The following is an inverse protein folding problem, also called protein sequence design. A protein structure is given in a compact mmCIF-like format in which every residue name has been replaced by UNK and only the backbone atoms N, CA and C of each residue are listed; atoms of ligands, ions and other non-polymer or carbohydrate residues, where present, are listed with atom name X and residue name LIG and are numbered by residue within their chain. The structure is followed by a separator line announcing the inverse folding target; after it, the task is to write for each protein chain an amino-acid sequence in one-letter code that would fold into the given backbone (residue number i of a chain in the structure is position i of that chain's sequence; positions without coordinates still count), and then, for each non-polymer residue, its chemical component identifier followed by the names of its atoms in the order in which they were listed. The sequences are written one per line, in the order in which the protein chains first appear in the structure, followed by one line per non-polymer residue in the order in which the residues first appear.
data_IF_296756213756
#
_entry.id   IF_296756213756
#
_cell.length_a   1.000
_cell.length_b   1.000
_cell.length_c   1.000
_cell.angle_alpha   90.00
_cell.angle_beta   90.00
_cell.angle_gamma   90.00
#
_symmetry.space_group_name_H-M   'P 1'
#
loop_
_entity.id
_entity.type
_entity.pdbx_description
1 polymer ?
#
# COMPACT_ATOMS: atom_id res chain seq x y z
N UNK A 1 -16.21 15.74 -40.53
CA UNK A 1 -16.15 16.65 -38.86
C UNK A 1 -14.88 15.64 -37.91
N UNK A 2 -13.53 15.94 -38.56
CA UNK A 2 -12.98 14.92 -37.91
C UNK A 2 -12.54 15.61 -36.15
N UNK A 3 -13.25 14.55 -35.49
CA UNK A 3 -12.56 15.20 -33.88
C UNK A 3 -10.69 14.70 -34.03
N UNK A 4 -10.26 15.90 -33.69
CA UNK A 4 -9.09 16.27 -33.20
C UNK A 4 -8.99 14.94 -31.77
N UNK A 5 -8.98 14.13 -31.69
CA UNK A 5 -8.38 13.35 -30.62
C UNK A 5 -7.11 13.79 -30.46
N UNK A 6 -6.90 15.08 -29.75
CA UNK A 6 -5.75 15.27 -28.92
C UNK A 6 -5.18 14.01 -27.80
N UNK A 7 -4.26 13.29 -28.19
CA UNK A 7 -3.62 12.43 -27.76
C UNK A 7 -3.05 13.26 -25.88
N UNK A 8 -4.57 13.40 -25.83
CA UNK A 8 -4.07 13.31 -23.99
C UNK A 8 -2.96 12.42 -23.29
N UNK A 9 -1.81 12.58 -23.91
CA UNK A 9 -1.13 11.20 -23.51
C UNK A 9 -0.17 11.56 -21.67
N UNK A 10 0.06 10.25 -21.51
CA UNK A 10 0.57 10.53 -20.28
C UNK A 10 1.87 11.59 -20.22
N UNK A 11 1.77 12.20 -19.38
CA UNK A 11 3.06 13.29 -19.63
C UNK A 11 4.38 12.88 -18.99
N UNK A 12 5.15 13.48 -18.65
CA UNK A 12 6.20 13.30 -17.39
C UNK A 12 5.71 13.55 -16.32
N UNK A 13 4.72 14.46 -16.32
CA UNK A 13 4.60 15.17 -15.05
C UNK A 13 3.26 14.63 -14.37
N UNK A 14 2.59 14.24 -14.92
CA UNK A 14 1.52 13.05 -14.59
C UNK A 14 2.27 11.99 -13.89
N UNK A 15 3.15 11.60 -14.88
CA UNK A 15 3.96 10.29 -13.92
C UNK A 15 4.30 10.70 -12.63
N UNK A 16 5.33 12.00 -12.92
CA UNK A 16 6.26 12.44 -11.06
C UNK A 16 4.95 12.53 -10.12
N UNK A 17 3.84 13.01 -10.62
CA UNK A 17 2.91 13.36 -9.61
C UNK A 17 2.72 12.00 -9.22
N UNK A 18 2.41 11.07 -9.60
CA UNK A 18 1.73 9.51 -9.76
C UNK A 18 2.57 8.95 -8.84
N UNK A 19 3.77 9.07 -9.06
CA UNK A 19 4.58 8.48 -7.93
C UNK A 19 5.10 9.09 -6.72
N UNK A 20 4.79 10.37 -7.13
CA UNK A 20 4.94 11.09 -5.61
C UNK A 20 3.64 10.98 -4.60
N UNK A 21 2.51 11.18 -5.46
CA UNK A 21 1.10 10.43 -4.81
C UNK A 21 1.21 8.87 -4.17
N UNK A 22 1.86 8.04 -4.89
CA UNK A 22 1.93 6.44 -4.16
C UNK A 22 2.88 6.15 -3.27
N UNK A 23 4.26 7.18 -3.18
CA UNK A 23 4.86 7.24 -2.17
C UNK A 23 4.41 7.58 -0.86
N UNK A 24 3.26 9.10 -0.77
CA UNK A 24 3.04 9.78 0.03
C UNK A 24 1.45 8.76 0.33
N UNK A 25 1.25 7.97 -0.40
CA UNK A 25 -0.29 7.11 0.30
C UNK A 25 0.63 5.60 0.71
N UNK A 26 1.54 5.60 0.49
CA UNK A 26 2.36 3.91 0.81
C UNK A 26 2.87 4.46 1.74
N UNK A 27 3.19 4.86 2.32
CA UNK A 27 4.03 5.74 3.49
C UNK A 27 2.72 6.29 4.53
N UNK A 28 1.89 6.73 3.99
CA UNK A 28 1.20 7.44 4.92
C UNK A 28 -0.37 5.79 5.67
N UNK A 29 -0.15 5.29 4.43
CA UNK A 29 -1.05 4.29 5.27
C UNK A 29 -0.35 3.14 6.91
N UNK A 30 0.81 2.92 5.71
CA UNK A 30 1.78 2.05 6.79
C UNK A 30 1.68 2.60 8.06
N UNK A 31 1.87 4.21 7.78
CA UNK A 31 2.34 5.13 9.25
C UNK A 31 0.98 4.82 10.19
N UNK A 32 0.39 5.05 9.53
CA UNK A 32 -1.59 5.54 10.19
C UNK A 32 -1.66 3.90 10.72
N UNK A 33 -1.59 3.03 9.80
CA UNK A 33 -1.91 1.26 10.42
C UNK A 33 -1.14 1.09 11.74
N UNK A 34 0.27 0.68 11.62
CA UNK A 34 1.21 0.40 12.24
C UNK A 34 1.49 1.76 13.36
N UNK A 35 1.67 2.83 13.75
CA UNK A 35 2.62 3.75 14.34
C UNK A 35 0.85 4.54 15.01
N UNK A 36 0.46 4.77 14.45
CA UNK A 36 -0.91 5.97 15.09
C UNK A 36 -2.14 4.48 15.47
N UNK A 37 -2.47 3.70 14.68
CA UNK A 37 -3.59 2.28 15.43
C UNK A 37 -4.48 3.01 14.96
N UNK A 38 -4.89 4.09 13.79
CA UNK A 38 -5.91 4.65 13.62
C UNK A 38 -7.03 3.62 12.59
N UNK A 39 -8.34 4.17 12.17
CA UNK A 39 -8.78 3.54 10.93
C UNK A 39 -8.08 3.13 10.14
N UNK A 40 -8.34 2.17 9.40
CA UNK A 40 -7.33 1.77 8.20
C UNK A 40 -7.84 2.06 7.25
N UNK A 41 -6.93 2.77 6.51
CA UNK A 41 -7.17 4.06 5.24
C UNK A 41 -7.45 3.34 4.25
N UNK A 42 -7.03 2.19 3.76
CA UNK A 42 -6.78 0.84 3.07
C UNK A 42 -7.52 -0.19 2.88
N UNK A 43 -8.52 -0.63 2.73
CA UNK A 43 -9.71 -2.44 2.80
C UNK A 43 -9.45 -2.47 1.77
N UNK A 44 -9.72 -3.84 0.95
CA UNK A 44 -9.82 -4.71 0.33
C UNK A 44 -11.06 -4.65 -0.75
N UNK A 45 -11.91 -3.60 -0.44
CA UNK A 45 -13.11 -3.21 -1.40
C UNK A 45 -12.91 -2.05 -2.02
N UNK A 46 -12.00 -1.01 -0.98
CA UNK A 46 -11.86 0.44 -1.67
C UNK A 46 -10.46 0.82 -1.06
N UNK A 47 -9.95 2.49 -1.34
CA UNK A 47 -9.65 2.98 -0.59
C UNK A 47 -9.87 4.20 -0.44
N UNK A 48 -10.32 4.46 0.78
CA UNK A 48 -10.09 5.72 1.20
C UNK A 48 -9.38 7.00 0.94
N UNK A 49 -8.49 6.62 1.62
CA UNK A 49 -7.35 7.36 0.62
C UNK A 49 -7.18 7.93 -0.25
N UNK A 50 -7.20 6.95 -1.48
CA UNK A 50 -6.82 7.20 -2.53
C UNK A 50 -8.55 7.99 -3.17
N UNK A 51 -9.31 8.12 -2.43
CA UNK A 51 -10.54 8.34 -3.08
C UNK A 51 -10.37 10.08 -2.55
N UNK A 52 -10.20 10.20 -1.27
CA UNK A 52 -9.73 11.30 -0.69
C UNK A 52 -8.60 11.67 -1.23
N UNK A 53 -7.78 11.28 -2.01
CA UNK A 53 -6.31 12.00 -2.95
C UNK A 53 -6.80 12.57 -4.05
N UNK A 54 -8.02 11.58 -4.67
CA UNK A 54 -8.35 12.32 -5.81
C UNK A 54 -9.72 13.06 -5.86
N UNK A 55 -9.84 13.65 -4.49
CA UNK A 55 -10.93 14.36 -4.24
C UNK A 55 -9.74 16.27 -4.18
N UNK A 56 -9.11 15.82 -3.22
CA UNK A 56 -8.23 16.53 -2.96
C UNK A 56 -7.27 17.23 -4.31
N UNK A 57 -6.80 16.47 -5.24
CA UNK A 57 -6.44 16.30 -6.48
C UNK A 57 -6.82 17.57 -7.30
N UNK A 58 -8.34 16.93 -7.53
CA UNK A 58 -8.98 17.37 -8.43
C UNK A 58 -9.95 18.46 -8.10
N UNK A 59 -10.30 18.68 -6.37
CA UNK A 59 -11.09 19.50 -6.80
C UNK A 59 -9.89 20.97 -5.36
N UNK A 60 -8.69 20.56 -5.14
CA UNK A 60 -8.03 21.44 -4.95
C UNK A 60 -7.00 21.62 -5.28
N UNK A 61 -6.24 21.11 -5.10
CA UNK A 61 -4.74 21.29 -5.92
C UNK A 61 -4.57 21.90 -7.61
N UNK A 62 -5.83 20.44 -8.46
CA UNK A 62 -5.87 21.26 -9.63
C UNK A 62 -5.97 22.67 -10.02
N UNK A 63 -7.38 23.07 -9.53
CA UNK A 63 -7.53 24.54 -9.62
C UNK A 63 -6.71 25.54 -9.27
N UNK A 64 -6.06 25.39 -8.14
CA UNK A 64 -5.17 26.06 -7.85
C UNK A 64 -4.02 26.46 -8.29
N UNK A 65 -2.97 24.97 -8.83
CA UNK A 65 -2.02 24.47 -9.99
C UNK A 65 -2.68 25.78 -10.98
N UNK A 66 -3.47 25.33 -11.73
CA UNK A 66 -4.40 26.44 -13.11
C UNK A 66 -4.25 27.77 -12.70
N UNK A 67 -4.72 28.24 -11.76
CA UNK A 67 -4.61 29.70 -10.99
C UNK A 67 -3.22 30.20 -10.34
N UNK A 68 -2.04 29.46 -10.17
CA UNK A 68 -0.71 30.05 -10.08
C UNK A 68 -0.29 29.95 -11.35
N UNK A 69 -0.29 29.07 -12.54
CA UNK A 69 0.05 28.57 -14.01
C UNK A 69 -0.21 27.86 -14.51
N UNK A 70 -1.12 28.49 -15.57
CA UNK A 70 -1.97 27.78 -16.33
C UNK A 70 -1.21 26.52 -17.17
N UNK A 71 -0.12 26.72 -17.11
CA UNK A 71 0.96 24.99 -17.45
C UNK A 71 0.72 23.89 -16.65
N UNK A 72 0.25 24.47 -15.44
CA UNK A 72 0.89 23.34 -14.00
C UNK A 72 -0.52 22.42 -13.83
N UNK A 73 -1.84 23.04 -14.96
CA UNK A 73 -3.00 22.48 -14.56
C UNK A 73 -2.95 20.91 -15.35
N UNK A 74 -3.56 19.79 -14.59
CA UNK A 74 -3.23 18.54 -15.14
C UNK A 74 -5.06 18.21 -15.42
N UNK A 75 -4.46 17.39 -16.85
CA UNK A 75 -5.66 17.11 -17.58
C UNK A 75 -6.81 16.10 -17.01
N UNK A 76 -7.60 15.70 -17.46
CA UNK A 76 -8.48 14.73 -16.66
C UNK A 76 -7.57 13.12 -16.65
N UNK A 77 -7.09 13.12 -17.65
CA UNK A 77 -6.25 11.77 -18.27
C UNK A 77 -5.21 11.48 -17.28
N UNK A 78 -4.48 12.75 -17.14
CA UNK A 78 -3.39 12.81 -15.99
C UNK A 78 -3.71 13.04 -14.51
N UNK A 79 -5.15 13.39 -14.09
CA UNK A 79 -5.45 13.40 -12.76
C UNK A 79 -5.94 11.84 -12.84
N UNK A 80 -6.56 10.87 -13.53
CA UNK A 80 -6.76 9.79 -13.86
C UNK A 80 -5.84 8.65 -13.83
N UNK A 81 -4.54 9.16 -14.11
CA UNK A 81 -3.01 8.05 -13.87
C UNK A 81 -2.52 8.14 -12.53
N UNK A 82 -2.69 9.79 -12.02
CA UNK A 82 -2.08 9.65 -10.73
C UNK A 82 -3.12 8.97 -9.77
N UNK A 83 -4.41 8.79 -10.13
CA UNK A 83 -5.61 8.46 -9.03
C UNK A 83 -4.76 6.89 -9.07
N UNK A 84 -4.62 6.20 -10.45
CA UNK A 84 -4.77 4.75 -10.13
C UNK A 84 -3.14 4.23 -10.05
N UNK A 85 -2.54 5.20 -9.95
CA UNK A 85 -1.22 4.88 -9.21
C UNK A 85 -1.16 4.63 -7.80
N UNK A 86 -1.65 5.74 -7.32
CA UNK A 86 -2.08 5.83 -6.02
C UNK A 86 -2.77 5.00 -5.42
N UNK A 87 -3.81 4.34 -5.95
CA UNK A 87 -4.59 3.72 -5.29
C UNK A 87 -4.06 1.71 -5.56
N UNK A 88 -3.03 1.57 -6.29
CA UNK A 88 -2.21 0.29 -6.65
C UNK A 88 -1.67 0.73 -5.63
N UNK A 89 -1.18 2.05 -5.07
CA UNK A 89 0.04 2.28 -4.13
C UNK A 89 -0.70 1.61 -2.73
N UNK A 90 -1.70 2.24 -2.41
CA UNK A 90 -2.56 1.90 -1.20
C UNK A 90 -3.21 0.36 -0.94
N UNK A 91 -3.11 -0.30 -1.90
CA UNK A 91 -3.18 -1.45 -1.83
C UNK A 91 -2.06 -2.43 -1.16
N UNK A 92 -1.00 -2.09 -0.83
CA UNK A 92 0.22 -2.85 -0.72
C UNK A 92 0.48 -3.20 0.85
N UNK A 93 0.42 -1.39 1.47
CA UNK A 93 0.77 -1.22 3.42
C UNK A 93 -0.23 -1.91 4.20
N UNK A 94 -1.16 -2.22 3.58
CA UNK A 94 -2.50 -2.00 4.22
C UNK A 94 -3.12 -3.76 4.55
N UNK A 95 -4.50 -3.83 4.78
CA UNK A 95 -5.22 -5.34 4.52
C UNK A 95 -5.15 -5.52 3.34
N UNK A 96 -4.49 -4.70 2.12
CA UNK A 96 -3.90 -5.65 1.22
C UNK A 96 -3.18 -6.76 0.60
N UNK A 97 -1.96 -6.34 0.16
CA UNK A 97 -0.86 -7.54 0.16
C UNK A 97 -0.50 -7.92 2.05
N UNK A 98 0.07 -6.58 2.56
CA UNK A 98 0.92 -6.76 3.65
C UNK A 98 0.09 -7.49 4.65
N UNK A 99 -1.16 -7.12 5.16
CA UNK A 99 -2.24 -7.37 6.06
C UNK A 99 -2.85 -9.10 5.77
N UNK A 100 -2.46 -9.61 4.59
CA UNK A 100 -2.79 -11.36 4.41
C UNK A 100 -1.57 -12.00 3.87
N UNK A 101 -0.89 -10.92 2.84
CA UNK A 101 0.40 -11.93 2.54
C UNK A 101 1.38 -12.95 3.85
N UNK A 102 2.21 -11.74 4.63
CA UNK A 102 2.78 -11.75 5.40
C UNK A 102 2.00 -13.05 6.94
N UNK A 103 0.80 -12.64 7.13
CA UNK A 103 0.07 -14.00 8.12
C UNK A 103 0.26 -15.38 6.94
N UNK A 104 -0.49 -15.22 5.97
CA UNK A 104 -0.36 -16.43 5.45
C UNK A 104 1.52 -17.25 4.90
N UNK A 105 2.07 -16.67 4.79
CA UNK A 105 3.77 -16.73 4.86
C UNK A 105 4.37 -17.28 6.01
N UNK A 106 3.51 -16.95 7.42
CA UNK A 106 4.67 -17.06 8.65
C UNK A 106 3.43 -17.49 9.66
N UNK A 107 2.30 -18.05 9.37
CA UNK A 107 0.98 -18.22 10.56
C UNK A 107 1.15 -19.93 10.20
N UNK A 108 1.64 -21.03 9.77
CA UNK A 108 1.81 -22.20 9.44
C UNK A 108 3.15 -22.40 10.05
N UNK A 109 3.96 -21.79 10.61
CA UNK A 109 4.79 -21.85 11.49
C UNK A 109 4.92 -21.34 12.95
N UNK A 110 4.02 -20.48 13.28
CA UNK A 110 3.19 -19.94 14.23
C UNK A 110 2.36 -20.98 14.85
N UNK A 111 1.57 -20.81 14.68
CA UNK A 111 0.18 -22.56 14.72
C UNK A 111 0.54 -23.82 14.77
N UNK A 112 1.82 -24.18 14.16
CA UNK A 112 2.29 -25.55 14.30
C UNK A 112 2.52 -25.54 15.71
N UNK A 113 1.65 -27.12 15.89
CA UNK A 113 2.05 -28.01 17.46
C UNK A 113 2.08 -29.12 16.98
N UNK A 114 2.49 -29.83 18.17
CA UNK A 114 2.94 -31.35 18.21
C UNK A 114 1.39 -32.16 17.82
N UNK A 115 0.37 -31.60 17.99
CA UNK A 115 -0.91 -31.84 18.19
C UNK A 115 -0.96 -31.92 16.91
N UNK A 116 -1.01 -31.11 15.53
CA UNK A 116 -1.60 -30.89 14.49
C UNK A 116 -0.71 -31.07 13.32
N UNK A 117 0.56 -31.51 14.02
CA UNK A 117 1.44 -32.09 12.96
C UNK A 117 1.98 -31.85 11.85
N UNK A 118 1.70 -30.26 11.86
CA UNK A 118 1.97 -29.49 10.43
C UNK A 118 3.68 -29.05 10.28
N UNK A 119 4.20 -29.36 10.98
CA UNK A 119 5.53 -29.09 10.70
C UNK A 119 6.45 -30.93 10.06
N UNK A 120 5.55 -32.06 10.35
CA UNK A 120 5.85 -33.21 9.71
C UNK A 120 4.75 -33.29 8.34
N UNK A 121 3.76 -32.85 8.16
CA UNK A 121 2.58 -32.76 7.23
C UNK A 121 3.48 -31.90 5.94
N UNK A 122 3.57 -31.10 5.95
CA UNK A 122 3.44 -29.65 5.09
C UNK A 122 4.73 -28.95 4.92
N UNK A 123 5.07 -28.52 6.58
CA UNK A 123 6.06 -27.24 6.57
C UNK A 123 7.65 -27.51 5.78
N UNK A 124 7.81 -28.81 5.97
CA UNK A 124 8.88 -29.18 5.23
C UNK A 124 9.23 -29.66 4.17
N UNK A 125 8.30 -29.11 3.13
CA UNK A 125 8.09 -28.99 1.83
C UNK A 125 7.75 -27.83 1.23
N UNK A 126 7.66 -26.57 2.16
CA UNK A 126 7.89 -25.25 1.95
C UNK A 126 9.19 -24.95 1.66
N UNK A 127 9.61 -24.59 0.71
CA UNK A 127 10.87 -24.03 0.12
C UNK A 127 11.42 -22.68 0.85
N UNK A 128 12.42 -22.93 1.65
CA UNK A 128 12.97 -21.93 2.46
C UNK A 128 12.85 -20.26 2.31
N UNK A 129 13.08 -20.12 0.82
CA UNK A 129 12.71 -18.56 0.49
C UNK A 129 11.24 -17.99 0.77
N UNK A 130 10.19 -19.07 0.62
CA UNK A 130 8.97 -18.64 0.58
C UNK A 130 8.40 -18.50 2.40
N UNK A 131 9.40 -18.86 3.04
CA UNK A 131 8.80 -18.86 4.81
C UNK A 131 9.93 -17.78 5.38
N UNK A 132 9.43 -17.17 6.46
CA UNK A 132 10.51 -16.29 7.57
C UNK A 132 11.38 -17.52 8.29
N UNK A 133 12.65 -17.57 7.83
CA UNK A 133 13.47 -18.69 8.93
C UNK A 133 14.01 -18.53 9.95
N UNK A 134 13.25 -17.27 10.87
CA UNK A 134 13.82 -17.01 12.35
C UNK A 134 12.40 -17.18 12.98
N UNK A 135 12.63 -18.23 13.81
CA UNK A 135 11.11 -17.96 14.97
C UNK A 135 10.91 -16.83 15.73
N UNK A 136 11.96 -16.16 15.93
CA UNK A 136 12.00 -14.71 17.08
C UNK A 136 11.57 -13.88 16.38
N UNK A 137 11.48 -13.53 14.96
CA UNK A 137 10.71 -12.58 14.08
C UNK A 137 9.32 -12.91 13.92
N UNK A 138 8.97 -14.44 13.66
CA UNK A 138 7.89 -14.67 13.26
C UNK A 138 6.89 -14.33 14.80
N UNK A 139 7.42 -14.99 16.25
CA UNK A 139 7.05 -14.68 17.09
C UNK A 139 6.97 -13.07 17.44
N UNK A 140 7.45 -12.36 17.20
CA UNK A 140 7.59 -10.86 17.04
C UNK A 140 6.66 -10.30 16.40
N UNK A 141 6.20 -11.11 15.39
CA UNK A 141 5.39 -10.00 14.35
C UNK A 141 4.03 -10.70 15.30
N UNK A 142 3.61 -11.96 15.90
CA UNK A 142 2.28 -12.15 16.33
C UNK A 142 2.04 -11.59 17.68
N UNK A 143 3.46 -11.52 18.42
CA UNK A 143 2.96 -10.88 19.70
C UNK A 143 3.37 -10.04 20.09
N UNK A 144 3.92 -9.22 19.37
CA UNK A 144 4.65 -7.89 19.66
C UNK A 144 5.82 -7.90 20.19
N UNK A 145 6.75 -6.85 19.58
CA UNK A 145 8.04 -6.79 19.93
C UNK A 145 7.92 -6.13 21.54
N UNK A 146 9.00 -6.88 22.51
CA UNK A 146 9.00 -6.56 23.96
C UNK A 146 9.40 -4.78 23.81
N UNK A 147 8.56 -4.22 24.88
CA UNK A 147 9.08 -2.92 25.11
C UNK A 147 10.89 -2.51 25.35
N UNK A 148 11.25 -1.43 24.61
CA UNK A 148 12.56 -1.65 24.84
C UNK A 148 13.78 -1.62 24.19
N UNK A 149 13.28 -2.84 23.15
CA UNK A 149 14.15 -3.69 22.31
C UNK A 149 14.42 -2.87 21.27
N UNK A 150 14.04 -1.93 21.13
CA UNK A 150 14.31 -0.82 19.96
C UNK A 150 13.58 -1.20 18.37
N UNK A 151 13.02 -2.66 18.50
CA UNK A 151 12.60 -2.72 17.36
C UNK A 151 10.74 -2.78 16.96
N UNK A 152 10.80 -1.98 15.53
CA UNK A 152 9.65 -1.57 14.98
C UNK A 152 8.67 -2.98 14.72
N UNK A 153 7.83 -3.05 15.99
CA UNK A 153 6.57 -4.49 15.54
C UNK A 153 5.85 -4.16 14.34
N UNK A 154 6.48 -5.32 13.24
CA UNK A 154 5.83 -4.68 12.06
C UNK A 154 4.06 -5.06 12.17
#
# INVERSE_FOLDING_TARGET
MRANLNREGITTRSFVAGVTASLVVGAGVAYADNVIRGSYLAIDFGSPVAVFLLFVLAALLNPLLGLLQRSWHLSASEVALVYIMALVAASVPSMGLTGFFLPYLSGAQYYATPENGWTSLFIHYVPDWMVPLEPGAIKDFYEGTPRGTGGVAW
#
